data_IF_677168349232
#
_entry.id   IF_677168349232
#
_cell.length_a   1.000
_cell.length_b   1.000
_cell.length_c   1.000
_cell.angle_alpha   90.00
_cell.angle_beta   90.00
_cell.angle_gamma   90.00
#
_symmetry.space_group_name_H-M   'P 1'
#
loop_
_entity.id
_entity.type
_entity.pdbx_description
1 polymer ?
#
# COMPACT_ATOMS: atom_id res chain seq x y z
N UNK A 1 16.92 15.02 -24.36
CA UNK A 1 15.68 14.48 -23.55
C UNK A 1 15.80 15.49 -22.18
N UNK A 2 15.51 16.19 -21.12
CA UNK A 2 15.88 16.42 -20.22
C UNK A 2 15.87 15.21 -18.95
N UNK A 3 17.07 14.90 -18.71
CA UNK A 3 16.53 13.79 -17.93
C UNK A 3 16.07 14.00 -16.30
N UNK A 4 15.09 14.21 -16.17
CA UNK A 4 13.94 14.90 -14.74
C UNK A 4 14.31 13.38 -13.89
N UNK A 5 15.46 12.95 -13.02
CA UNK A 5 15.47 12.64 -11.74
C UNK A 5 14.78 12.84 -11.14
N UNK A 6 13.59 12.16 -11.50
CA UNK A 6 11.92 12.50 -10.28
C UNK A 6 12.38 12.74 -8.91
N UNK A 7 12.30 13.54 -8.32
CA UNK A 7 12.37 13.62 -6.65
C UNK A 7 12.17 12.42 -5.95
N UNK A 8 12.36 11.67 -4.84
CA UNK A 8 12.23 10.89 -4.52
C UNK A 8 10.82 11.35 -3.57
N UNK A 9 9.90 10.57 -3.54
CA UNK A 9 8.53 10.98 -2.16
C UNK A 9 9.12 10.75 -1.49
N UNK A 10 8.65 11.30 0.02
CA UNK A 10 9.23 11.03 1.29
C UNK A 10 7.81 10.25 1.94
N UNK A 11 8.31 9.70 2.88
CA UNK A 11 6.93 8.78 3.21
C UNK A 11 7.66 8.76 4.60
N UNK A 12 6.33 8.75 5.79
CA UNK A 12 6.17 8.91 7.09
C UNK A 12 6.70 7.83 7.55
N UNK A 13 6.49 6.17 6.74
CA UNK A 13 6.95 4.94 6.85
C UNK A 13 8.42 4.98 6.79
N UNK A 14 9.18 4.51 7.39
CA UNK A 14 10.82 4.01 7.11
C UNK A 14 10.84 3.27 5.81
N UNK A 15 11.13 4.43 4.80
CA UNK A 15 12.24 3.58 3.76
C UNK A 15 13.15 3.88 3.70
N UNK A 16 13.86 2.61 4.30
CA UNK A 16 15.24 2.19 4.16
C UNK A 16 16.14 2.73 2.61
N UNK A 17 17.44 3.29 2.76
CA UNK A 17 17.45 3.84 1.29
C UNK A 17 18.08 2.34 0.65
N UNK A 18 18.40 1.21 1.20
CA UNK A 18 19.04 0.18 0.72
C UNK A 18 17.81 -1.09 0.44
N UNK A 19 16.42 -0.52 0.62
CA UNK A 19 15.62 -1.74 0.63
C UNK A 19 15.06 -1.96 -1.03
N UNK A 20 14.89 -1.17 -1.29
CA UNK A 20 14.28 -0.89 -3.19
C UNK A 20 12.67 -0.65 -3.31
N UNK A 21 12.41 -0.54 -1.66
CA UNK A 21 10.98 -0.55 -1.76
C UNK A 21 10.68 1.47 -1.29
N UNK A 22 10.94 1.95 -2.25
CA UNK A 22 10.87 3.36 -1.98
C UNK A 22 9.15 3.56 -2.09
N UNK A 23 8.87 4.73 -1.78
CA UNK A 23 7.30 5.22 -2.08
C UNK A 23 6.90 5.50 -3.71
N UNK A 24 8.11 5.31 -4.64
CA UNK A 24 7.92 5.26 -5.84
C UNK A 24 7.76 3.88 -6.10
N UNK A 25 7.83 2.80 -5.62
CA UNK A 25 8.19 1.85 -6.06
C UNK A 25 7.70 0.59 -4.52
N UNK A 26 5.89 0.75 -5.31
CA UNK A 26 5.36 -0.11 -4.11
C UNK A 26 4.67 -1.70 -4.96
N UNK A 27 5.43 -2.69 -4.59
CA UNK A 27 4.93 -3.95 -5.35
C UNK A 27 3.66 -4.50 -3.94
N UNK A 28 2.97 -5.13 -4.79
CA UNK A 28 1.55 -5.95 -4.61
C UNK A 28 2.34 -7.16 -4.77
N UNK A 29 1.75 -7.83 -3.15
CA UNK A 29 2.19 -9.59 -2.98
C UNK A 29 1.14 -9.71 -2.14
N UNK A 30 1.02 -11.16 -1.75
CA UNK A 30 0.69 -12.04 -0.75
C UNK A 30 1.39 -12.40 0.49
N UNK A 31 0.80 -12.13 1.52
CA UNK A 31 1.41 -13.09 2.27
C UNK A 31 0.55 -13.44 3.85
N UNK A 32 1.28 -14.87 4.19
CA UNK A 32 0.09 -15.35 5.34
C UNK A 32 0.88 -14.62 6.49
N UNK A 33 -0.06 -13.86 6.93
CA UNK A 33 0.18 -13.18 8.72
C UNK A 33 0.12 -13.90 9.77
N UNK A 34 -1.12 -14.78 9.70
CA UNK A 34 -1.15 -15.85 10.74
C UNK A 34 -1.48 -17.67 10.17
N UNK A 35 -1.16 -18.54 10.86
CA UNK A 35 -1.65 -19.59 10.44
C UNK A 35 -3.40 -19.40 9.59
N UNK A 36 -3.07 -19.66 8.23
CA UNK A 36 -4.37 -19.78 7.15
C UNK A 36 -5.19 -18.73 7.17
N UNK A 37 -4.04 -17.44 7.59
CA UNK A 37 -5.01 -16.22 7.15
C UNK A 37 -3.75 -15.28 6.04
N UNK A 38 -3.80 -15.45 4.73
CA UNK A 38 -3.42 -15.27 3.77
C UNK A 38 -4.26 -13.96 3.31
N UNK A 39 -3.32 -12.71 2.78
CA UNK A 39 -3.95 -11.62 2.20
C UNK A 39 -2.77 -11.09 1.52
N UNK A 40 -3.73 -10.20 0.71
CA UNK A 40 -2.83 -8.81 0.04
C UNK A 40 -1.93 -7.85 1.03
N UNK A 41 -0.98 -7.40 0.46
CA UNK A 41 0.58 -6.67 0.78
C UNK A 41 1.03 -5.75 -0.14
N UNK A 42 1.57 -4.91 0.31
CA UNK A 42 2.62 -3.96 -0.15
C UNK A 42 3.72 -3.88 0.59
N UNK A 43 5.07 -3.70 -0.14
CA UNK A 43 6.19 -3.50 0.92
C UNK A 43 6.79 -1.96 0.86
N UNK A 44 6.89 -0.83 1.73
CA UNK A 44 7.67 0.11 1.66
C UNK A 44 8.85 -0.18 2.49
N UNK A 45 10.31 0.13 2.50
CA UNK A 45 11.24 -0.06 3.42
C UNK A 45 11.51 -1.73 3.69
N UNK A 46 11.54 -1.80 4.72
CA UNK A 46 11.48 -3.04 5.52
C UNK A 46 10.42 -3.43 6.09
N UNK A 47 9.04 -2.96 5.64
CA UNK A 47 7.77 -2.56 6.61
C UNK A 47 7.20 -3.61 5.15
N UNK A 48 6.29 -4.25 5.92
CA UNK A 48 4.62 -4.88 4.90
C UNK A 48 3.98 -4.38 5.22
N UNK A 49 2.77 -4.18 4.42
CA UNK A 49 1.56 -3.10 5.08
C UNK A 49 0.47 -4.21 4.46
N UNK A 50 -0.03 -4.14 5.21
CA UNK A 50 -1.46 -5.02 5.06
C UNK A 50 -2.87 -4.45 4.55
N UNK A 51 -2.92 -4.90 2.96
CA UNK A 51 -3.90 -3.92 2.09
C UNK A 51 -5.32 -4.63 2.60
N UNK A 52 -5.95 -5.41 3.14
CA UNK A 52 -7.05 -5.53 3.49
C UNK A 52 -7.28 -4.66 4.95
N UNK A 53 -6.63 -4.76 5.73
CA UNK A 53 -6.83 -3.70 6.90
C UNK A 53 -6.91 -2.19 6.45
N UNK A 54 -5.77 -1.94 5.47
CA UNK A 54 -5.92 -0.60 4.77
C UNK A 54 -7.66 0.31 4.44
N UNK A 55 -8.09 -1.22 3.90
CA UNK A 55 -9.70 -0.97 3.02
C UNK A 55 -10.34 -1.30 4.50
N UNK A 56 -10.36 -1.51 5.48
CA UNK A 56 -10.91 -1.47 6.12
C UNK A 56 -10.99 0.10 7.25
N UNK A 57 -9.84 0.27 7.38
CA UNK A 57 -9.40 1.76 7.89
C UNK A 57 -9.59 2.90 6.73
N UNK A 58 -10.93 2.28 5.43
CA UNK A 58 -11.25 3.03 4.89
C UNK A 58 -10.11 4.09 3.66
N UNK A 59 -9.05 3.84 3.57
CA UNK A 59 -8.02 4.24 2.84
C UNK A 59 -8.34 4.45 1.34
N UNK A 60 -9.10 3.06 1.20
CA UNK A 60 -9.59 3.14 -0.24
C UNK A 60 -10.75 4.09 -0.11
N UNK A 61 -11.56 4.82 0.24
CA UNK A 61 -12.77 5.22 -0.26
C UNK A 61 -12.62 6.48 -1.37
N UNK A 62 -13.58 5.88 -2.07
CA UNK A 62 -13.69 6.96 -2.94
C UNK A 62 -12.91 5.96 -5.02
N UNK A 63 -12.43 5.11 -4.34
CA UNK A 63 -11.52 4.23 -5.68
C UNK A 63 -12.49 2.79 -5.91
N UNK A 64 -11.98 2.41 -6.95
CA UNK A 64 -13.10 1.16 -7.33
C UNK A 64 -13.49 0.85 -6.15
N UNK A 65 -14.86 0.32 -6.05
CA UNK A 65 -15.54 -0.35 -4.60
C UNK A 65 -14.76 -1.70 -4.84
N UNK A 66 -14.39 -2.58 -5.56
CA UNK A 66 -13.68 -4.06 -5.26
C UNK A 66 -12.14 -4.19 -4.58
N UNK A 67 -11.59 -3.24 -4.78
CA UNK A 67 -10.46 -2.52 -3.96
C UNK A 67 -10.84 -3.03 -2.31
N UNK A 68 -12.34 -2.57 -2.00
CA UNK A 68 -12.20 -3.17 -0.33
C UNK A 68 -12.48 -4.43 0.15
N UNK A 69 -12.40 -5.40 -1.03
CA UNK A 69 -12.60 -6.78 -1.11
C UNK A 69 -11.58 -7.78 -1.47
N UNK A 70 -11.15 -7.27 -2.60
CA UNK A 70 -9.37 -8.14 -3.52
C UNK A 70 -8.54 -8.07 -2.46
N UNK A 71 -7.99 -7.54 -1.78
CA UNK A 71 -7.11 -8.19 -0.84
C UNK A 71 -7.27 -8.89 0.21
N UNK A 72 -8.77 -8.87 0.59
CA UNK A 72 -8.86 -10.21 1.84
C UNK A 72 -8.50 -11.38 0.88
N UNK A 73 -8.84 -11.67 0.01
CA UNK A 73 -8.08 -12.97 -1.17
C UNK A 73 -7.00 -13.31 -1.04
N UNK A 74 -6.46 -14.64 -1.24
CA UNK A 74 -5.51 -15.30 -0.64
C UNK A 74 -4.45 -15.63 -1.84
N UNK A 75 -4.85 -14.47 -3.45
CA UNK A 75 -4.33 -14.49 -4.66
C UNK A 75 -4.62 -13.25 -5.16
N UNK A 76 -3.93 -12.60 -6.23
CA UNK A 76 -3.95 -11.42 -6.75
C UNK A 76 -4.54 -11.28 -7.39
N UNK A 77 -5.19 -12.25 -8.28
CA UNK A 77 -5.72 -12.44 -9.69
C UNK A 77 -6.86 -11.73 -9.60
N UNK A 78 -8.30 -11.87 -8.97
CA UNK A 78 -8.84 -10.20 -9.12
C UNK A 78 -8.05 -8.83 -8.61
N UNK A 79 -7.56 -8.96 -8.21
CA UNK A 79 -6.74 -7.59 -8.15
C UNK A 79 -6.29 -6.99 -9.77
N UNK A 80 -5.56 -7.88 -9.83
CA UNK A 80 -5.27 -7.60 -11.80
C UNK A 80 -6.80 -7.95 -12.23
N UNK A 81 -7.05 -8.47 -12.45
CA UNK A 81 -8.09 -8.32 -13.23
C UNK A 81 -8.90 -6.96 -13.23
N UNK A 82 -8.67 -6.18 -12.59
CA UNK A 82 -9.46 -4.85 -12.29
C UNK A 82 -8.69 -3.94 -13.36
N UNK A 83 -7.64 -4.09 -14.17
CA UNK A 83 -6.83 -3.69 -15.19
C UNK A 83 -6.00 -2.31 -14.40
N UNK A 84 -5.57 -1.79 -14.83
CA UNK A 84 -4.72 -0.63 -14.67
C UNK A 84 -4.92 0.53 -14.39
N UNK A 85 -6.13 1.08 -14.67
CA UNK A 85 -6.69 2.44 -14.15
C UNK A 85 -6.85 2.21 -12.78
N UNK A 86 -7.21 1.38 -12.19
CA UNK A 86 -7.44 0.51 -10.42
C UNK A 86 -6.59 0.70 -10.24
N UNK A 87 -5.72 0.14 -10.80
CA UNK A 87 -4.05 -0.08 -10.32
C UNK A 87 -3.40 0.89 -9.81
N UNK A 88 -3.64 1.91 -11.00
CA UNK A 88 -2.44 3.40 -10.72
C UNK A 88 -3.33 4.48 -10.08
N UNK A 89 -4.88 4.32 -9.58
CA UNK A 89 -5.49 5.02 -8.52
C UNK A 89 -4.83 4.40 -7.28
N UNK A 90 -5.15 3.27 -7.13
CA UNK A 90 -4.53 2.35 -5.44
C UNK A 90 -3.14 2.94 -5.67
N UNK A 91 -2.08 3.10 -6.36
CA UNK A 91 -0.60 3.46 -6.50
C UNK A 91 -0.94 4.70 -5.59
N UNK A 92 -1.79 5.71 -6.56
CA UNK A 92 -1.37 7.57 -6.23
C UNK A 92 -2.18 7.32 -4.68
N UNK A 93 -3.29 6.44 -4.49
CA UNK A 93 -3.87 6.95 -2.66
C UNK A 93 -2.63 6.28 -1.84
N UNK A 94 -1.82 4.94 -2.43
CA UNK A 94 -1.07 4.57 -1.32
C UNK A 94 -0.02 5.60 -1.03
N UNK A 95 0.48 6.35 -2.28
CA UNK A 95 1.37 7.51 -2.40
C UNK A 95 1.20 8.55 -1.16
N UNK A 96 -0.39 8.74 -1.49
CA UNK A 96 -1.13 9.81 -0.80
C UNK A 96 -0.77 9.12 1.13
N UNK A 97 -1.77 8.31 1.25
CA UNK A 97 -1.49 7.75 2.79
C UNK A 97 -0.38 7.66 3.10
N UNK A 98 0.93 7.20 2.84
CA UNK A 98 2.10 6.92 3.19
C UNK A 98 2.92 7.80 3.02
N UNK A 99 2.69 8.82 2.39
CA UNK A 99 3.48 10.27 2.02
C UNK A 99 3.54 10.44 3.12
N UNK A 100 4.84 11.63 3.29
CA UNK A 100 5.22 12.67 4.47
C UNK A 100 4.54 13.73 4.86
N UNK A 101 3.71 14.17 3.38
CA UNK A 101 2.74 14.98 3.33
C UNK A 101 1.41 14.78 3.98
N UNK A 102 0.98 13.76 4.35
CA UNK A 102 -0.03 13.01 5.27
C UNK A 102 -0.07 13.60 6.75
N UNK A 103 -1.32 14.13 6.54
CA UNK A 103 -1.17 15.77 7.75
C UNK A 103 -2.55 14.51 8.82
N UNK A 104 -3.55 13.72 8.32
CA UNK A 104 -4.16 12.99 9.14
C UNK A 104 -3.02 12.02 10.28
N UNK A 105 -3.26 12.59 11.43
CA UNK A 105 -2.66 11.84 12.51
C UNK A 105 -3.50 10.45 12.60
N UNK A 106 -4.46 10.77 13.07
CA UNK A 106 -5.46 9.62 13.54
C UNK A 106 -5.21 8.46 12.62
N UNK A 107 -5.07 8.70 11.42
CA UNK A 107 -5.02 7.65 10.13
C UNK A 107 -3.82 6.89 10.10
N UNK A 108 -2.77 7.56 10.69
CA UNK A 108 -1.40 7.15 10.56
C UNK A 108 -1.17 6.22 11.76
N UNK A 109 -1.69 6.59 12.75
CA UNK A 109 -1.90 6.23 13.99
C UNK A 109 -2.41 4.78 13.73
N UNK A 110 -3.81 4.56 13.13
CA UNK A 110 -4.48 3.40 12.90
C UNK A 110 -3.74 2.68 12.01
N UNK A 111 -3.06 3.07 11.41
CA UNK A 111 -2.40 2.67 10.30
C UNK A 111 -1.06 1.38 10.86
N UNK A 112 0.04 2.54 11.26
CA UNK A 112 0.94 1.75 12.07
C UNK A 112 0.57 0.80 13.34
N UNK A 113 -0.80 1.00 14.10
CA UNK A 113 -1.31 -0.01 15.33
C UNK A 113 -1.82 -1.12 14.74
N UNK A 114 -2.59 -1.10 13.84
CA UNK A 114 -2.94 -2.27 12.65
C UNK A 114 -3.01 -2.54 11.56
N UNK A 115 -2.39 -1.92 10.33
CA UNK A 115 -1.73 -2.32 9.06
C UNK A 115 -0.47 -2.78 8.91
N UNK A 116 0.61 -2.34 9.46
CA UNK A 116 1.78 -2.73 9.85
C UNK A 116 2.18 -4.24 10.34
N UNK A 117 2.64 -5.21 9.27
CA UNK A 117 2.99 -6.05 9.88
C UNK A 117 4.74 -6.51 9.39
N UNK A 118 4.99 -6.78 10.02
CA UNK A 118 6.79 -7.32 10.44
C UNK A 118 7.85 -6.89 8.96
#
# INVERSE_FOLDING_TARGET
MKNTKLKPLLSWIDSSENSGFSLNNLPYGIAEIKPGKTIGVTRIGNQVVNLDELAQLQAFNGLHPELLHVFSQPILNYFIELGGEVHHELRLRLQQVFGAGNTNKQQIEAIKKSALVL
#
